data_IF_905020690395
#
_entry.id   IF_905020690395
#
_cell.length_a   1.000
_cell.length_b   1.000
_cell.length_c   1.000
_cell.angle_alpha   90.00
_cell.angle_beta   90.00
_cell.angle_gamma   90.00
#
_symmetry.space_group_name_H-M   'P 1'
#
loop_
_entity.id
_entity.type
_entity.pdbx_description
1 polymer ?
#
# COMPACT_ATOMS: atom_id res chain seq x y z
N UNK A 1 -13.05 -52.13 6.25
CA UNK A 1 -13.87 -50.67 6.50
C UNK A 1 -12.63 -50.04 7.51
N UNK A 2 -11.75 -50.59 8.19
CA UNK A 2 -10.98 -49.73 9.32
C UNK A 2 -9.89 -48.55 8.15
N UNK A 3 -9.68 -49.03 7.13
CA UNK A 3 -8.54 -48.32 6.37
C UNK A 3 -9.47 -46.98 5.72
N UNK A 4 -10.67 -47.30 5.64
CA UNK A 4 -11.37 -46.19 5.10
C UNK A 4 -11.83 -44.65 5.95
N UNK A 5 -11.22 -45.33 7.28
CA UNK A 5 -11.36 -43.86 8.47
C UNK A 5 -9.83 -43.45 8.53
N UNK A 6 -8.92 -44.11 8.69
CA UNK A 6 -7.79 -43.82 8.51
C UNK A 6 -7.28 -42.74 7.15
N UNK A 7 -7.67 -42.60 6.03
CA UNK A 7 -7.87 -41.78 4.51
C UNK A 7 -8.54 -40.37 4.95
N UNK A 8 -9.56 -40.29 5.79
CA UNK A 8 -10.47 -39.10 6.38
C UNK A 8 -10.03 -38.57 7.22
N UNK A 9 -8.99 -39.43 8.27
CA UNK A 9 -7.96 -38.27 9.51
C UNK A 9 -7.07 -37.68 8.79
N UNK A 10 -6.04 -38.52 7.83
CA UNK A 10 -5.05 -37.98 6.79
C UNK A 10 -5.22 -36.68 6.20
N UNK A 11 -7.09 -36.34 5.85
CA UNK A 11 -7.11 -35.56 4.98
C UNK A 11 -7.07 -34.14 5.83
N UNK A 12 -7.60 -34.28 7.06
CA UNK A 12 -8.06 -33.08 8.27
C UNK A 12 -6.56 -32.46 8.80
N UNK A 13 -5.36 -32.49 7.81
CA UNK A 13 -3.81 -32.13 8.90
C UNK A 13 -3.12 -31.31 7.53
N UNK A 14 -3.36 -31.08 6.47
CA UNK A 14 -3.36 -30.31 5.64
C UNK A 14 -3.73 -28.99 6.19
N UNK A 15 -2.86 -28.04 6.95
CA UNK A 15 -3.07 -27.02 7.18
C UNK A 15 -2.70 -26.32 6.59
N UNK A 16 -3.55 -24.94 5.91
CA UNK A 16 -3.41 -23.93 5.08
C UNK A 16 -2.36 -23.30 4.99
N UNK A 17 -0.99 -23.82 3.81
CA UNK A 17 0.14 -22.46 3.82
C UNK A 17 0.11 -21.02 3.14
N UNK A 18 -1.52 -20.93 2.81
CA UNK A 18 -1.72 -20.02 2.71
C UNK A 18 -1.44 -17.94 3.25
N UNK A 19 -1.38 -18.43 5.03
CA UNK A 19 -1.16 -17.41 5.58
C UNK A 19 0.07 -16.36 5.14
N UNK A 20 1.30 -16.95 5.07
CA UNK A 20 2.47 -16.74 4.53
C UNK A 20 2.62 -16.15 3.38
N UNK A 21 2.06 -16.20 2.32
CA UNK A 21 2.33 -15.51 1.11
C UNK A 21 1.33 -14.43 1.44
N UNK A 22 0.04 -14.30 1.53
CA UNK A 22 -0.97 -13.16 2.01
C UNK A 22 -0.51 -12.35 2.76
N UNK A 23 0.33 -12.40 3.59
CA UNK A 23 1.36 -11.62 4.62
C UNK A 23 2.32 -11.14 3.92
N UNK A 24 3.15 -11.54 3.35
CA UNK A 24 4.00 -11.28 2.49
C UNK A 24 3.41 -10.03 0.96
N UNK A 25 2.21 -10.40 0.88
CA UNK A 25 1.74 -9.88 -0.57
C UNK A 25 1.34 -8.43 0.09
N UNK A 26 0.73 -8.26 1.16
CA UNK A 26 0.11 -6.82 2.42
C UNK A 26 1.22 -6.37 1.97
N UNK A 27 2.65 -7.33 2.50
CA UNK A 27 3.83 -6.28 3.32
C UNK A 27 4.39 -5.33 1.82
N UNK A 28 4.73 -6.25 0.78
CA UNK A 28 5.13 -5.98 -0.55
C UNK A 28 4.40 -4.60 -1.20
N UNK A 29 2.94 -4.79 -1.28
CA UNK A 29 1.86 -3.43 -1.61
C UNK A 29 2.35 -2.22 -0.67
N UNK A 30 2.47 -2.38 0.75
CA UNK A 30 2.62 -1.29 1.28
C UNK A 30 3.95 -0.98 1.32
N UNK A 31 4.91 -1.49 1.06
CA UNK A 31 6.18 -0.96 0.77
C UNK A 31 5.97 -0.01 -0.64
N UNK A 32 5.22 -0.26 -1.23
CA UNK A 32 5.24 0.76 -2.57
C UNK A 32 4.51 1.30 -2.41
N UNK A 33 3.12 1.43 -1.80
CA UNK A 33 2.37 2.94 -1.31
C UNK A 33 3.84 3.70 -0.70
N UNK A 34 4.28 3.35 0.25
CA UNK A 34 5.08 4.36 1.25
C UNK A 34 6.77 4.46 0.28
N UNK A 35 6.96 3.99 -0.36
CA UNK A 35 8.20 3.94 -1.31
C UNK A 35 7.18 4.79 -2.42
N UNK A 36 6.40 5.12 -2.94
CA UNK A 36 5.97 6.00 -4.14
C UNK A 36 5.39 7.56 -3.20
N UNK A 37 4.98 7.50 -1.77
CA UNK A 37 4.87 8.37 -0.79
C UNK A 37 5.86 9.36 -0.38
N UNK A 38 7.09 8.14 -0.31
CA UNK A 38 8.55 9.36 0.20
C UNK A 38 8.56 10.22 -1.40
N UNK A 39 8.74 9.45 -2.41
CA UNK A 39 8.99 10.00 -3.69
C UNK A 39 8.13 10.97 -3.73
N UNK A 40 7.04 11.41 -3.99
CA UNK A 40 6.01 12.28 -4.00
C UNK A 40 6.61 13.12 -2.91
N UNK A 41 7.21 12.82 -1.79
CA UNK A 41 7.39 14.27 -0.62
C UNK A 41 8.59 14.71 -1.00
N UNK A 42 9.84 13.88 -1.79
CA UNK A 42 10.26 14.74 -2.25
C UNK A 42 10.48 15.17 -3.16
N UNK A 43 10.07 15.34 -3.90
CA UNK A 43 9.59 16.10 -5.49
C UNK A 43 8.89 16.93 -5.07
N UNK A 44 7.91 17.03 -3.96
CA UNK A 44 7.11 18.26 -3.85
C UNK A 44 7.94 19.24 -2.77
N UNK A 45 9.04 18.53 -1.87
CA UNK A 45 10.31 19.71 -1.44
C UNK A 45 11.32 20.27 -2.24
N UNK A 46 11.12 19.49 -3.11
CA UNK A 46 12.07 19.69 -4.41
C UNK A 46 11.64 21.25 -5.16
N UNK A 47 10.21 20.85 -5.65
CA UNK A 47 9.53 21.31 -6.70
C UNK A 47 8.68 22.90 -6.28
N UNK A 48 7.77 22.28 -5.23
CA UNK A 48 7.32 23.24 -4.50
C UNK A 48 5.83 23.29 -5.36
N UNK A 49 6.14 22.32 -5.98
CA UNK A 49 4.28 22.01 -6.93
C UNK A 49 3.19 21.62 -5.56
N UNK A 50 2.60 22.45 -5.83
CA UNK A 50 0.92 22.53 -5.48
C UNK A 50 0.11 21.24 -6.16
N UNK A 51 -0.97 21.21 -5.42
CA UNK A 51 -1.50 19.54 -5.83
C UNK A 51 -2.14 19.74 -7.34
N UNK A 52 -2.75 20.87 -7.59
CA UNK A 52 -3.57 20.98 -9.24
C UNK A 52 -2.50 20.62 -9.83
N UNK A 53 -0.82 21.20 -9.67
CA UNK A 53 0.36 21.46 -11.02
C UNK A 53 0.66 19.71 -11.26
N UNK A 54 0.73 19.12 -10.07
CA UNK A 54 1.15 18.05 -9.70
C UNK A 54 0.89 16.55 -10.50
N UNK A 55 -0.96 16.96 -9.97
CA UNK A 55 -1.65 16.11 -10.65
C UNK A 55 -2.18 16.08 -12.04
N UNK A 56 -2.14 17.64 -12.65
CA UNK A 56 -2.05 17.71 -14.26
C UNK A 56 -0.59 17.17 -15.08
N UNK A 57 0.42 17.28 -14.22
CA UNK A 57 1.51 16.64 -14.66
C UNK A 57 1.34 14.99 -14.78
N UNK A 58 0.77 14.38 -13.93
CA UNK A 58 0.67 12.69 -13.51
C UNK A 58 -0.03 12.48 -15.02
N UNK A 59 -1.54 13.38 -15.08
CA UNK A 59 -2.22 13.36 -16.34
C UNK A 59 -1.98 13.45 -17.71
N UNK A 60 -0.76 14.10 -17.69
CA UNK A 60 0.01 14.02 -18.81
C UNK A 60 0.60 13.32 -19.21
N UNK A 61 1.77 12.51 -18.61
CA UNK A 61 3.00 11.30 -18.65
C UNK A 61 2.43 10.17 -18.75
N UNK A 62 1.25 9.98 -17.93
CA UNK A 62 0.63 8.34 -17.64
C UNK A 62 -0.68 8.69 -18.22
N UNK A 63 -0.97 7.49 -19.13
CA UNK A 63 -2.37 7.04 -19.73
C UNK A 63 -3.27 6.92 -18.77
N UNK A 64 -4.44 6.75 -19.10
CA UNK A 64 -5.52 6.22 -18.35
C UNK A 64 -5.69 5.02 -17.66
N UNK A 65 -4.89 4.89 -16.55
CA UNK A 65 -4.40 3.19 -16.19
C UNK A 65 -4.88 3.45 -14.76
N UNK A 66 -5.10 2.09 -14.22
CA UNK A 66 -5.37 1.50 -12.47
C UNK A 66 -4.12 1.93 -12.24
N UNK A 67 -3.08 2.43 -12.68
CA UNK A 67 -1.44 2.35 -11.86
C UNK A 67 -1.15 4.11 -11.88
N UNK A 68 -2.27 4.30 -12.70
CA UNK A 68 -2.25 6.19 -12.41
C UNK A 68 -3.23 6.80 -11.48
N UNK A 69 -4.50 5.85 -11.47
CA UNK A 69 -5.57 6.53 -10.51
C UNK A 69 -4.75 5.92 -9.26
N UNK A 70 -4.08 4.48 -8.88
CA UNK A 70 -3.36 4.56 -7.79
C UNK A 70 -1.68 5.70 -7.37
N UNK A 71 -1.49 5.92 -8.34
CA UNK A 71 -0.58 7.19 -7.77
C UNK A 71 -0.99 8.25 -7.20
N UNK A 72 -2.26 8.68 -8.48
CA UNK A 72 -2.57 9.86 -7.51
C UNK A 72 -3.45 9.76 -6.35
N UNK A 73 -4.05 8.55 -5.95
CA UNK A 73 -4.40 8.67 -4.72
C UNK A 73 -3.61 8.36 -3.94
N UNK A 74 -2.44 7.70 -3.85
CA UNK A 74 -1.49 7.99 -2.70
C UNK A 74 -1.08 9.52 -2.68
N UNK A 75 -0.58 10.07 -4.01
CA UNK A 75 -0.44 11.20 -3.98
C UNK A 75 -1.10 11.93 -2.95
N UNK A 76 -2.47 12.43 -3.57
CA UNK A 76 -3.37 12.50 -2.64
C UNK A 76 -3.25 13.07 -1.11
N UNK A 77 -2.82 11.77 -0.56
CA UNK A 77 -2.50 11.54 1.03
C UNK A 77 -1.63 12.42 1.21
N UNK A 78 -0.57 12.52 0.86
CA UNK A 78 0.76 13.12 1.04
C UNK A 78 0.67 14.41 0.73
N UNK A 79 -0.16 14.75 0.16
CA UNK A 79 -0.89 16.66 -0.53
C UNK A 79 -1.80 16.85 0.61
N UNK A 80 -2.22 16.14 2.08
CA UNK A 80 -2.58 16.63 2.68
C UNK A 80 -1.78 16.61 4.01
N UNK A 81 -0.27 16.19 3.67
CA UNK A 81 0.72 16.52 4.81
C UNK A 81 1.14 17.99 4.79
N UNK A 82 1.97 18.20 6.01
CA UNK A 82 2.70 19.71 5.73
C UNK A 82 3.94 19.24 4.49
N UNK A 83 4.61 20.52 4.15
CA UNK A 83 5.65 20.47 3.24
C UNK A 83 6.68 20.32 4.08
N UNK A 84 6.71 20.43 5.28
CA UNK A 84 7.63 20.28 5.46
C UNK A 84 8.44 19.07 6.35
N UNK A 85 6.94 17.89 6.40
CA UNK A 85 7.41 16.97 6.72
C UNK A 85 8.39 15.79 6.39
N UNK A 86 9.10 15.88 7.08
CA UNK A 86 10.45 15.08 6.34
C UNK A 86 9.90 13.53 5.89
N UNK A 87 10.43 13.36 4.42
CA UNK A 87 9.91 12.35 3.41
C UNK A 87 10.41 10.97 4.09
N UNK A 88 10.98 10.66 4.85
CA UNK A 88 11.04 9.54 5.87
C UNK A 88 9.76 9.38 6.85
N UNK A 89 9.79 9.91 7.50
CA UNK A 89 8.16 10.34 8.14
C UNK A 89 6.67 9.78 7.35
N UNK A 90 7.08 10.44 5.65
CA UNK A 90 5.89 10.18 5.40
C UNK A 90 6.01 9.00 4.38
N UNK A 91 7.05 7.99 4.65
CA UNK A 91 6.64 6.96 4.06
C UNK A 91 6.33 6.21 5.35
N UNK A 92 7.07 6.16 6.82
CA UNK A 92 6.65 5.55 7.74
C UNK A 92 5.37 5.67 8.28
N UNK A 93 4.51 6.50 8.03
CA UNK A 93 3.12 6.92 8.65
C UNK A 93 2.72 6.21 7.31
N UNK A 94 2.75 6.46 5.77
CA UNK A 94 1.72 6.01 4.92
C UNK A 94 1.78 3.67 5.05
N UNK A 95 3.09 3.66 5.62
CA UNK A 95 2.98 2.04 5.01
C UNK A 95 2.65 1.79 6.86
N UNK A 96 2.68 2.45 7.87
CA UNK A 96 1.65 1.91 9.17
C UNK A 96 0.25 1.76 8.63
N UNK A 97 -0.32 3.35 8.13
CA UNK A 97 -1.56 2.89 7.72
C UNK A 97 -2.16 2.19 6.67
N UNK A 98 -1.11 1.75 5.98
CA UNK A 98 -1.39 0.46 5.23
C UNK A 98 -1.74 -0.47 5.56
N UNK A 99 -1.08 -0.99 6.52
CA UNK A 99 -0.65 -2.24 7.37
C UNK A 99 -1.87 -2.73 8.01
N UNK A 100 -2.27 -0.83 8.79
CA UNK A 100 -3.78 -1.64 9.16
C UNK A 100 -4.87 -1.14 8.77
N UNK A 101 -4.81 -0.43 7.51
CA UNK A 101 -6.32 -0.90 6.59
C UNK A 101 -6.18 -2.13 6.39
N UNK A 102 -4.92 -2.72 5.78
CA UNK A 102 -5.23 -4.20 5.84
C UNK A 102 -5.60 -5.10 6.75
N UNK A 103 -5.19 -4.80 8.23
CA UNK A 103 -5.61 -5.30 9.34
C UNK A 103 -6.86 -4.95 9.80
N UNK A 104 -7.91 -4.02 9.16
CA UNK A 104 -9.35 -3.33 9.98
C UNK A 104 -9.20 -2.45 10.62
N UNK A 105 -7.76 -1.98 11.04
CA UNK A 105 -7.79 -1.03 12.30
C UNK A 105 -7.68 0.38 11.86
N UNK A 106 -6.90 0.91 10.65
CA UNK A 106 -6.99 2.27 10.12
C UNK A 106 -7.90 3.07 10.69
N UNK A 107 -8.05 3.88 11.88
CA UNK A 107 -8.82 4.95 12.15
C UNK A 107 -9.63 5.73 10.93
N UNK A 108 -10.59 5.69 11.08
CA UNK A 108 -11.62 6.64 10.12
C UNK A 108 -11.21 7.97 10.36
N UNK A 109 -11.18 8.67 9.25
CA UNK A 109 -10.80 10.03 8.97
C UNK A 109 -11.84 10.89 9.04
#
# INVERSE_FOLDING_TARGET
>A
MQYKIWIVLLIMFTTPLHSKEVERLTVTSCAYQAGTAREIQTIRQTEGDEWPKFKLQVMKIYGDTQGRTDLLAIAKRVYQRSLTTPPQAVHDDIFAACLQRDQGTEPSA
#
